data_IF_534152211172
#
_entry.id   IF_534152211172
#
_cell.length_a   1.000
_cell.length_b   1.000
_cell.length_c   1.000
_cell.angle_alpha   90.00
_cell.angle_beta   90.00
_cell.angle_gamma   90.00
#
_symmetry.space_group_name_H-M   'P 1'
#
loop_
_entity.id
_entity.type
_entity.pdbx_description
1 polymer ?
#
# COMPACT_ATOMS: atom_id res chain seq x y z
N UNK A 1 -8.37 -7.94 19.51
CA UNK A 1 -8.20 -8.79 18.60
C UNK A 1 -7.00 -8.46 17.79
N UNK A 2 -6.64 -7.07 18.16
CA UNK A 2 -5.37 -7.38 16.83
C UNK A 2 -4.01 -7.49 17.46
N UNK A 3 -3.72 -7.56 19.39
CA UNK A 3 -2.40 -8.25 19.59
C UNK A 3 -3.05 -9.55 20.26
N UNK A 4 -4.42 -10.00 19.87
CA UNK A 4 -4.77 -11.70 20.28
C UNK A 4 -4.16 -12.22 18.63
N UNK A 5 -4.02 -11.69 17.64
CA UNK A 5 -3.35 -12.36 16.24
C UNK A 5 -1.74 -12.96 16.71
N UNK A 6 -1.03 -11.84 17.48
CA UNK A 6 0.35 -12.25 17.75
C UNK A 6 0.33 -13.38 18.90
N UNK A 7 -0.95 -13.57 19.95
CA UNK A 7 -0.87 -14.66 20.85
C UNK A 7 -0.38 -16.11 19.91
N UNK A 8 -0.99 -16.44 19.10
CA UNK A 8 -1.11 -16.91 17.84
C UNK A 8 0.04 -17.15 16.90
N UNK A 9 1.25 -16.52 16.60
CA UNK A 9 2.10 -16.56 16.02
C UNK A 9 2.06 -15.70 15.19
N UNK A 10 0.18 -14.91 14.72
CA UNK A 10 -0.30 -14.48 13.36
C UNK A 10 0.04 -13.15 13.85
N UNK A 11 -0.01 -12.19 12.66
CA UNK A 11 -0.15 -10.35 12.44
C UNK A 11 -1.58 -10.05 11.90
N UNK A 12 -1.88 -8.95 12.37
CA UNK A 12 -3.31 -8.50 12.27
C UNK A 12 -3.42 -8.04 10.92
N UNK A 13 -2.24 -7.24 10.46
CA UNK A 13 -2.17 -7.18 8.97
C UNK A 13 -2.34 -8.75 7.95
N UNK A 14 -1.32 -9.94 8.30
CA UNK A 14 -1.38 -11.09 7.70
C UNK A 14 -2.67 -11.54 7.79
N UNK A 15 -3.47 -11.36 8.61
CA UNK A 15 -5.28 -11.45 8.41
C UNK A 15 -6.04 -10.77 7.25
N UNK A 16 -5.38 -9.62 7.44
CA UNK A 16 -6.52 -8.87 6.38
C UNK A 16 -5.97 -9.13 4.69
N UNK A 17 -4.56 -9.03 4.72
CA UNK A 17 -3.88 -9.67 3.29
C UNK A 17 -4.89 -11.21 3.22
N UNK A 18 -4.45 -12.03 4.24
CA UNK A 18 -5.24 -13.21 3.91
C UNK A 18 -6.91 -13.20 3.35
N UNK A 19 -7.72 -11.98 3.75
CA UNK A 19 -8.91 -11.73 4.04
C UNK A 19 -8.81 -11.49 2.34
N UNK A 20 -8.09 -10.51 1.79
CA UNK A 20 -7.96 -9.61 0.45
C UNK A 20 -7.84 -11.09 -0.43
N UNK A 21 -6.87 -11.76 0.02
CA UNK A 21 -6.37 -12.94 -1.03
C UNK A 21 -7.36 -14.15 -1.41
N UNK A 22 -8.70 -13.84 -0.40
CA UNK A 22 -9.51 -15.22 -0.68
C UNK A 22 -10.45 -14.51 -1.16
N UNK A 23 -10.85 -12.79 -1.11
CA UNK A 23 -11.77 -11.98 -2.49
C UNK A 23 -11.38 -11.85 -3.62
N UNK A 24 -10.04 -11.90 -3.91
CA UNK A 24 -9.18 -11.73 -5.08
C UNK A 24 -10.11 -13.30 -6.11
N UNK A 25 -9.83 -14.56 -5.19
CA UNK A 25 -10.38 -15.76 -5.45
C UNK A 25 -11.52 -15.38 -6.14
N UNK A 26 -12.69 -15.14 -5.12
CA UNK A 26 -14.28 -15.07 -5.95
C UNK A 26 -14.27 -13.92 -6.86
N UNK A 27 -13.53 -12.89 -6.77
CA UNK A 27 -13.76 -12.29 -7.84
C UNK A 27 -13.45 -12.44 -9.44
N UNK A 28 -12.18 -13.51 -9.04
CA UNK A 28 -12.28 -14.27 -10.99
C UNK A 28 -12.63 -14.94 -11.35
N UNK A 29 -13.74 -15.58 -10.19
CA UNK A 29 -14.60 -16.66 -10.48
C UNK A 29 -15.51 -15.91 -10.74
N UNK A 30 -15.75 -14.32 -10.71
CA UNK A 30 -17.46 -13.94 -10.76
C UNK A 30 -17.51 -13.61 -12.06
N UNK A 31 -18.73 -13.96 -13.22
CA UNK A 31 -19.04 -14.11 -14.07
C UNK A 31 -19.02 -12.44 -14.90
N UNK A 32 -19.17 -11.46 -14.14
CA UNK A 32 -19.09 -10.24 -14.97
C UNK A 32 -18.14 -9.22 -14.46
N UNK A 33 -16.54 -9.85 -14.06
CA UNK A 33 -15.64 -10.07 -13.68
C UNK A 33 -14.27 -10.27 -14.33
N UNK A 34 -13.94 -8.83 -15.35
CA UNK A 34 -12.70 -9.40 -16.02
C UNK A 34 -11.52 -9.82 -15.00
N UNK A 35 -11.35 -10.94 -15.06
CA UNK A 35 -10.10 -11.65 -14.16
C UNK A 35 -8.35 -11.06 -14.68
N UNK A 36 -8.07 -10.12 -15.54
CA UNK A 36 -7.11 -9.97 -15.85
C UNK A 36 -7.31 -8.07 -15.55
N UNK A 37 -8.14 -7.45 -14.96
CA UNK A 37 -8.20 -6.32 -14.79
C UNK A 37 -9.20 -6.28 -13.17
N UNK A 38 -8.41 -6.70 -12.32
CA UNK A 38 -8.32 -6.66 -11.16
C UNK A 38 -7.63 -5.28 -10.27
N UNK A 39 -7.42 -4.88 -9.24
CA UNK A 39 -6.76 -3.92 -9.02
C UNK A 39 -7.69 -3.91 -7.39
N UNK A 40 -6.45 -3.50 -6.53
CA UNK A 40 -6.97 -2.92 -5.36
C UNK A 40 -6.67 -1.42 -4.70
N UNK A 41 -7.53 -0.92 -3.86
CA UNK A 41 -7.71 0.36 -3.85
C UNK A 41 -7.50 0.38 -1.97
N UNK A 42 -7.08 1.21 -1.23
CA UNK A 42 -6.88 1.19 -0.21
C UNK A 42 -7.16 2.64 0.52
N UNK A 43 -7.01 3.55 2.04
CA UNK A 43 -6.87 4.64 2.76
C UNK A 43 -6.52 4.13 4.07
N UNK A 44 -5.05 4.74 4.01
CA UNK A 44 -4.91 4.70 5.71
C UNK A 44 -4.13 3.55 5.83
N UNK A 45 -4.92 2.67 6.99
CA UNK A 45 -4.11 0.90 7.22
C UNK A 45 -4.38 0.02 5.68
N UNK A 46 -5.91 0.28 5.43
CA UNK A 46 -6.77 -0.31 3.71
C UNK A 46 -5.72 -0.09 2.69
N UNK A 47 -4.35 1.30 2.68
CA UNK A 47 -3.78 1.30 1.92
C UNK A 47 -2.52 0.41 1.90
N UNK A 48 -2.04 0.12 3.07
CA UNK A 48 -1.41 -1.04 3.85
C UNK A 48 -1.73 -2.35 3.03
N UNK A 49 -2.66 -2.56 3.50
CA UNK A 49 -3.43 -3.79 3.06
C UNK A 49 -3.77 -3.99 1.49
N UNK A 50 -3.95 -2.87 0.72
CA UNK A 50 -3.75 -3.35 -0.43
C UNK A 50 -2.75 -3.19 -1.39
N UNK A 51 -1.59 -2.37 -1.38
CA UNK A 51 0.03 -2.85 -1.29
C UNK A 51 0.51 -3.94 -1.28
N UNK A 52 0.35 -4.08 0.13
CA UNK A 52 0.98 -5.93 0.56
C UNK A 52 0.12 -7.18 -0.04
N UNK A 53 -1.05 -6.60 -0.48
CA UNK A 53 -1.54 -7.86 -0.79
C UNK A 53 -1.15 -8.10 -2.59
N UNK A 54 -1.08 -6.88 -3.33
CA UNK A 54 -0.63 -6.89 -4.41
C UNK A 54 1.07 -7.04 -3.95
N UNK A 55 1.75 -7.21 -3.28
CA UNK A 55 3.37 -7.48 -3.38
C UNK A 55 3.66 -8.89 -2.83
N UNK A 56 2.42 -9.71 -2.67
CA UNK A 56 2.21 -11.42 -2.01
C UNK A 56 1.58 -12.26 -3.49
N UNK A 57 0.94 -10.81 -4.41
CA UNK A 57 -0.22 -12.08 -4.79
C UNK A 57 -0.37 -11.32 -6.38
N UNK A 58 0.38 -11.47 -7.28
CA UNK A 58 0.40 -10.88 -8.55
C UNK A 58 -0.60 -10.95 -9.06
N UNK A 59 -1.72 -11.37 -8.96
CA UNK A 59 -3.48 -11.22 -9.74
C UNK A 59 -3.87 -9.84 -9.11
N UNK A 60 -3.48 -8.84 -8.26
CA UNK A 60 -3.50 -8.06 -8.29
C UNK A 60 -2.97 -7.25 -9.51
N UNK A 61 -3.64 -6.33 -10.57
CA UNK A 61 -2.84 -5.73 -11.38
C UNK A 61 -2.54 -4.16 -11.54
N UNK A 62 -3.80 -3.69 -10.43
CA UNK A 62 -3.26 -2.08 -10.74
C UNK A 62 -3.77 -1.98 -8.61
N UNK A 63 -2.91 -0.98 -8.33
CA UNK A 63 -3.07 -0.48 -6.73
C UNK A 63 -3.01 0.95 -7.08
N UNK A 64 -3.98 1.35 -5.89
CA UNK A 64 -4.33 2.16 -5.17
C UNK A 64 -3.53 2.62 -3.56
N UNK A 65 -3.06 3.22 -3.32
CA UNK A 65 -2.31 3.93 -2.27
C UNK A 65 -2.77 5.30 -1.86
N UNK A 66 -3.53 4.90 -0.79
CA UNK A 66 -3.92 6.84 -0.71
C UNK A 66 -4.03 6.42 0.91
N UNK A 67 -2.98 7.99 1.14
CA UNK A 67 -2.52 8.27 2.60
C UNK A 67 -1.23 8.46 2.61
N UNK A 68 -0.62 8.16 4.15
CA UNK A 68 0.71 8.37 4.62
C UNK A 68 1.66 6.79 4.42
N UNK A 69 2.71 6.70 3.50
CA UNK A 69 3.31 5.71 3.29
C UNK A 69 4.15 5.67 4.89
N UNK A 70 3.46 4.42 5.69
CA UNK A 70 4.08 4.17 7.22
C UNK A 70 5.50 3.81 6.92
N UNK A 71 6.17 4.44 8.27
CA UNK A 71 7.52 4.03 8.56
C UNK A 71 7.62 3.81 9.78
N UNK A 72 7.89 2.34 10.49
CA UNK A 72 7.99 2.07 11.46
C UNK A 72 9.19 2.77 12.25
N UNK A 73 10.49 3.68 11.86
CA UNK A 73 11.68 3.91 12.04
C UNK A 73 11.48 5.37 12.35
N UNK A 74 10.46 6.02 11.57
CA UNK A 74 10.46 7.41 11.77
C UNK A 74 9.37 7.56 12.90
N UNK A 75 7.74 6.61 13.00
CA UNK A 75 7.11 6.82 13.83
C UNK A 75 8.20 6.76 15.33
N UNK A 76 8.73 5.91 15.43
CA UNK A 76 9.42 5.59 16.75
C UNK A 76 9.86 6.61 17.12
N UNK A 77 11.00 7.08 16.16
CA UNK A 77 11.46 8.69 16.50
C UNK A 77 10.96 10.03 16.86
N UNK A 78 9.27 9.87 16.07
CA UNK A 78 8.44 11.28 16.23
C UNK A 78 7.59 11.18 17.50
N UNK A 79 7.02 10.15 17.33
CA UNK A 79 5.42 9.94 18.40
C UNK A 79 5.66 8.48 18.93
N UNK A 80 5.92 9.01 20.26
CA UNK A 80 6.59 7.32 21.13
C UNK A 80 4.74 7.06 21.35
N UNK A 81 4.31 7.49 21.52
CA UNK A 81 2.49 7.38 21.75
C UNK A 81 1.67 6.03 20.94
N UNK A 82 2.44 6.11 19.56
CA UNK A 82 1.28 5.41 18.55
C UNK A 82 2.34 4.16 18.75
N UNK A 83 1.66 2.89 18.69
CA UNK A 83 2.15 1.86 18.87
C UNK A 83 2.22 0.68 17.23
N UNK A 84 1.80 1.38 16.34
CA UNK A 84 1.58 0.65 15.35
C UNK A 84 1.24 0.01 15.14
N UNK A 85 0.56 -1.10 15.60
CA UNK A 85 0.39 -2.30 16.13
C UNK A 85 -0.40 -2.84 14.34
N UNK A 86 -0.97 -1.86 14.64
CA UNK A 86 -2.52 -2.20 13.10
C UNK A 86 -1.26 -3.27 12.02
N UNK A 87 -0.42 -2.41 11.70
CA UNK A 87 0.99 -2.72 10.74
C UNK A 87 1.93 -3.85 11.14
N UNK A 88 1.93 -4.38 12.15
CA UNK A 88 3.24 -4.49 13.01
C UNK A 88 3.12 -5.68 12.96
N UNK A 89 4.97 -5.89 11.99
CA UNK A 89 4.91 -7.67 11.43
C UNK A 89 6.42 -7.60 12.47
N UNK A 90 6.62 -8.50 13.73
CA UNK A 90 7.50 -9.07 14.73
C UNK A 90 8.71 -9.12 13.59
N UNK A 91 9.69 -8.72 13.78
CA UNK A 91 11.28 -8.96 13.42
C UNK A 91 11.10 -8.52 11.56
N UNK A 92 10.43 -7.70 10.90
CA UNK A 92 10.75 -7.22 9.79
C UNK A 92 11.58 -5.86 9.41
N UNK A 93 11.52 -5.00 10.98
CA UNK A 93 12.35 -4.18 11.14
C UNK A 93 13.92 -4.24 10.95
N UNK A 94 14.24 -5.58 11.20
CA UNK A 94 15.95 -5.75 11.35
C UNK A 94 15.99 -6.37 9.69
N UNK A 95 15.37 -5.79 8.87
CA UNK A 95 15.18 -6.59 7.79
C UNK A 95 15.12 -5.38 6.47
N UNK A 96 13.73 -4.55 7.09
CA UNK A 96 13.25 -3.28 6.12
C UNK A 96 12.70 -2.33 6.42
N UNK A 97 12.33 -1.46 6.07
CA UNK A 97 11.23 -0.60 6.47
C UNK A 97 10.03 -1.02 5.02
N UNK A 98 8.72 -0.28 5.73
CA UNK A 98 7.47 -0.78 4.80
C UNK A 98 7.36 -0.26 3.61
N UNK A 99 8.09 1.17 3.60
CA UNK A 99 8.60 1.32 2.08
C UNK A 99 9.48 0.69 1.06
N UNK A 100 9.87 -0.17 1.58
CA UNK A 100 10.89 -1.27 0.65
C UNK A 100 10.06 -2.27 0.36
N UNK A 101 8.98 -3.15 1.52
CA UNK A 101 8.31 -3.71 1.04
C UNK A 101 7.05 -3.58 -0.07
N UNK A 102 6.50 -2.10 0.26
CA UNK A 102 5.87 -1.69 -1.30
C UNK A 102 6.84 -1.61 -2.62
N UNK A 103 8.01 -1.58 -2.80
CA UNK A 103 8.69 -1.78 -3.44
C UNK A 103 8.38 -3.42 -4.11
N UNK A 104 7.79 -4.55 -3.19
CA UNK A 104 7.79 -5.48 -3.64
C UNK A 104 6.63 -5.66 -4.75
N UNK A 105 5.71 -4.56 -4.91
CA UNK A 105 4.85 -4.34 -5.39
C UNK A 105 4.92 -4.06 -6.96
N UNK A 106 6.02 -3.64 -7.26
CA UNK A 106 6.53 -3.79 -8.25
C UNK A 106 6.73 -5.00 -9.69
N UNK A 107 6.52 -5.50 -10.51
CA UNK A 107 5.87 -4.26 -12.01
C UNK A 107 4.49 -4.04 -12.09
N UNK A 108 4.04 -4.07 -10.49
CA UNK A 108 2.33 -3.71 -10.96
C UNK A 108 2.10 -2.41 -10.74
N UNK A 109 1.35 -1.96 -12.26
CA UNK A 109 1.05 -0.14 -11.98
C UNK A 109 0.79 0.17 -10.70
N UNK A 110 0.61 1.22 -10.15
CA UNK A 110 0.61 1.78 -8.71
C UNK A 110 0.54 3.27 -8.88
N UNK A 111 -0.67 4.07 -8.04
CA UNK A 111 -0.44 5.30 -7.94
C UNK A 111 -0.49 5.33 -6.34
N UNK A 112 0.42 6.51 -5.87
CA UNK A 112 0.53 6.58 -4.35
C UNK A 112 0.13 8.27 -4.46
N UNK A 113 -1.15 8.70 -3.62
CA UNK A 113 -1.15 9.59 -2.95
C UNK A 113 -0.79 9.67 -1.71
N UNK A 114 0.45 10.41 -1.89
CA UNK A 114 1.28 10.57 -0.77
C UNK A 114 0.65 11.54 0.13
N UNK A 115 0.33 11.69 1.19
CA UNK A 115 -0.13 12.86 2.20
C UNK A 115 0.92 13.51 2.83
N UNK A 116 0.88 14.50 2.32
CA UNK A 116 2.16 15.71 3.00
C UNK A 116 1.63 16.56 3.97
N UNK A 117 2.22 15.81 5.69
CA UNK A 117 1.67 16.22 6.60
C UNK A 117 2.92 17.60 6.84
N UNK A 118 2.73 18.55 6.89
CA UNK A 118 3.40 19.98 7.15
C UNK A 118 5.13 19.64 6.96
N UNK A 119 5.60 18.47 6.10
CA UNK A 119 7.06 17.99 5.82
C UNK A 119 7.33 17.47 4.16
N UNK A 120 7.10 18.32 3.44
CA UNK A 120 7.49 17.53 2.16
C UNK A 120 8.60 16.67 1.91
N UNK A 121 10.02 16.82 2.83
CA UNK A 121 10.81 16.19 2.24
C UNK A 121 10.50 14.82 3.22
N UNK A 122 10.62 14.74 4.10
CA UNK A 122 9.86 13.86 4.53
C UNK A 122 8.70 12.95 3.94
N UNK A 123 7.43 13.47 3.38
CA UNK A 123 7.20 12.95 2.55
C UNK A 123 7.57 12.11 1.50
N UNK A 124 8.29 12.57 0.77
CA UNK A 124 9.37 11.76 -0.40
C UNK A 124 10.10 11.17 0.38
N UNK A 125 10.80 11.20 0.92
CA UNK A 125 11.61 10.29 1.82
C UNK A 125 11.06 8.60 1.76
N UNK A 126 9.43 8.88 1.79
CA UNK A 126 8.77 7.63 2.71
C UNK A 126 8.26 6.88 1.12
N UNK A 127 8.18 7.55 -0.03
CA UNK A 127 8.02 7.00 -1.10
C UNK A 127 9.41 6.54 -2.43
N UNK A 128 10.62 7.08 -1.80
CA UNK A 128 12.03 6.90 -2.45
C UNK A 128 12.30 5.23 -2.42
N UNK A 129 12.03 4.04 -1.41
CA UNK A 129 11.90 2.97 -1.85
C UNK A 129 11.64 2.08 -2.52
N UNK A 130 10.26 2.80 -3.36
CA UNK A 130 9.66 2.29 -3.93
C UNK A 130 10.08 2.95 -5.49
N UNK A 131 10.34 4.60 -5.44
CA UNK A 131 10.91 4.87 -6.95
C UNK A 131 12.44 3.93 -6.98
N UNK A 132 12.68 3.61 -6.66
CA UNK A 132 14.47 2.70 -6.36
C UNK A 132 13.76 1.58 -6.99
N UNK A 133 12.87 0.77 -6.08
CA UNK A 133 12.29 -0.47 -7.01
C UNK A 133 11.84 -0.49 -8.40
N UNK A 134 11.17 0.30 -8.46
CA UNK A 134 10.41 0.48 -9.86
C UNK A 134 11.37 0.81 -11.03
N UNK A 135 12.41 1.92 -10.77
CA UNK A 135 13.31 2.18 -11.75
C UNK A 135 14.66 1.27 -11.61
N UNK A 136 15.04 0.54 -10.82
CA UNK A 136 16.01 -0.81 -10.95
C UNK A 136 15.10 -1.77 -12.08
N UNK A 137 13.68 -2.21 -12.23
CA UNK A 137 13.39 -3.40 -12.93
C UNK A 137 12.83 -2.55 -14.15
N UNK A 138 13.08 -1.49 -14.32
CA UNK A 138 13.70 -0.80 -16.20
C UNK A 138 11.52 -0.40 -16.23
N UNK A 139 10.98 -0.15 -15.36
CA UNK A 139 9.69 0.11 -15.43
C UNK A 139 8.60 1.11 -14.31
N UNK A 140 9.84 2.23 -14.60
CA UNK A 140 9.30 3.49 -13.60
C UNK A 140 8.30 4.12 -14.15
N UNK A 141 7.56 4.11 -15.54
CA UNK A 141 6.26 4.70 -16.01
C UNK A 141 4.70 3.80 -15.31
N UNK A 142 5.20 2.79 -14.56
CA UNK A 142 4.09 2.16 -13.88
C UNK A 142 3.39 2.75 -12.56
N UNK A 143 4.75 3.55 -11.89
CA UNK A 143 4.48 4.26 -10.95
C UNK A 143 4.48 5.75 -10.87
N UNK A 144 3.12 5.95 -10.76
CA UNK A 144 2.24 7.28 -10.24
C UNK A 144 2.65 7.82 -8.76
N UNK A 145 3.30 8.92 -8.76
CA UNK A 145 2.99 9.30 -6.89
C UNK A 145 2.61 10.70 -7.17
N UNK A 146 1.40 11.02 -6.79
CA UNK A 146 1.22 12.71 -5.78
C UNK A 146 0.95 12.51 -4.60
N UNK A 147 1.54 13.61 -4.43
CA UNK A 147 1.86 14.79 -3.33
C UNK A 147 0.92 15.53 -2.91
N UNK A 148 -0.06 14.35 -1.42
CA UNK A 148 -1.36 15.32 -1.30
C UNK A 148 -1.12 16.60 -0.35
N UNK A 149 -1.20 17.78 -0.48
CA UNK A 149 -0.57 18.88 0.22
C UNK A 149 -2.09 19.42 1.03
N UNK A 150 -2.81 18.78 1.60
CA UNK A 150 -4.27 18.80 1.73
C UNK A 150 -4.53 19.35 3.18
N UNK A 151 -3.35 18.68 3.64
CA UNK A 151 -2.82 18.61 5.28
C UNK A 151 -4.20 17.63 5.96
N UNK A 152 -4.88 16.81 5.63
CA UNK A 152 -5.94 16.23 6.09
C UNK A 152 -5.84 15.13 6.10
N UNK A 153 -6.41 14.00 7.12
CA UNK A 153 -6.29 12.77 6.63
C UNK A 153 -7.39 12.25 5.98
N UNK A 154 -7.93 12.22 4.79
CA UNK A 154 -8.74 12.09 3.73
C UNK A 154 -8.55 11.08 2.89
N UNK A 155 -9.16 9.94 2.60
CA UNK A 155 -9.10 9.58 1.14
C UNK A 155 -9.00 10.64 -0.15
N UNK A 156 -8.11 10.34 -0.99
CA UNK A 156 -8.07 11.12 -2.28
C UNK A 156 -8.79 10.32 -3.22
N UNK A 157 -9.97 10.56 -3.61
CA UNK A 157 -11.19 9.66 -4.66
C UNK A 157 -10.50 10.07 -5.67
N UNK A 158 -10.75 11.24 -6.54
CA UNK A 158 -10.81 11.96 -7.35
C UNK A 158 -9.73 11.35 -8.14
N UNK A 159 -8.15 11.42 -8.03
CA UNK A 159 -7.12 11.07 -7.93
C UNK A 159 -7.37 9.46 -8.62
N UNK A 160 -7.67 8.87 -7.86
CA UNK A 160 -7.67 7.50 -7.95
C UNK A 160 -8.51 6.88 -8.71
N UNK A 161 -9.88 7.81 -8.85
CA UNK A 161 -10.65 7.12 -10.06
C UNK A 161 -10.53 7.51 -10.94
N UNK A 162 -9.69 8.72 -11.42
CA UNK A 162 -9.33 9.32 -12.72
C UNK A 162 -8.50 8.29 -13.16
N UNK A 163 -7.33 7.99 -12.24
CA UNK A 163 -5.96 7.03 -12.56
C UNK A 163 -6.56 5.55 -13.12
N UNK A 164 -7.64 4.73 -12.42
CA UNK A 164 -8.00 4.11 -12.68
C UNK A 164 -8.60 4.42 -13.78
N UNK A 165 -9.90 4.78 -14.59
CA UNK A 165 -10.04 5.16 -15.65
C UNK A 165 -9.56 5.38 -16.40
N UNK A 166 -8.28 6.10 -16.38
CA UNK A 166 -6.70 5.98 -17.66
C UNK A 166 -6.40 4.41 -17.87
N UNK A 167 -6.52 3.76 -16.89
CA UNK A 167 -5.54 2.26 -17.11
C UNK A 167 -6.54 1.62 -17.75
N UNK A 168 -7.28 1.72 -17.30
CA UNK A 168 -8.73 0.62 -17.38
C UNK A 168 -10.25 1.56 -18.03
N UNK A 169 -9.51 1.98 -19.24
CA UNK A 169 -11.30 2.25 -20.06
C UNK A 169 -12.03 1.44 -20.58
N UNK A 170 -13.47 2.15 -19.92
CA UNK A 170 -14.80 1.52 -20.08
C UNK A 170 -15.35 1.62 -21.28
#
# INVERSE_FOLDING_TARGET
MMLSALHVGRTYLGWCIADAIAALSVLRGWPTVDSDRIGTIGFSMGATVAAWTAAVDRRVKAVVYSGRVASPRLRLLRDKKSSGALACVPGLMHLMEYGDVMGFVAPTRMLVSQEVRNDPEVAASRVEPLIRAYKALGVADHLTIRFDDRGIHKFAGEPAYEWVQMLWPV
#
